data_IF_053921438071
#
_entry.id   IF_053921438071
#
_cell.length_a   1.000
_cell.length_b   1.000
_cell.length_c   1.000
_cell.angle_alpha   90.00
_cell.angle_beta   90.00
_cell.angle_gamma   90.00
#
_symmetry.space_group_name_H-M   'P 1'
#
loop_
_entity.id
_entity.type
_entity.pdbx_description
1 polymer ?
#
# COMPACT_ATOMS: atom_id res chain seq x y z
N UNK A 1 30.78 57.75 19.62
CA UNK A 1 29.69 57.55 20.63
C UNK A 1 29.76 56.46 21.65
N UNK A 2 30.71 56.37 22.76
CA UNK A 2 30.52 55.25 23.35
C UNK A 2 29.43 54.82 24.15
N UNK A 3 29.34 53.25 23.91
CA UNK A 3 28.34 52.61 25.01
C UNK A 3 28.55 51.66 25.83
N UNK A 4 28.78 52.23 27.30
CA UNK A 4 29.43 51.56 28.16
C UNK A 4 28.28 50.71 28.41
N UNK A 5 28.86 49.53 28.90
CA UNK A 5 27.98 48.37 29.05
C UNK A 5 28.04 48.38 30.93
N UNK A 6 27.52 48.87 31.89
CA UNK A 6 27.24 48.73 33.00
C UNK A 6 25.80 47.81 33.20
N UNK A 7 26.49 46.13 33.63
CA UNK A 7 26.09 45.52 34.37
C UNK A 7 25.52 45.71 35.88
N UNK A 8 24.05 45.91 36.41
CA UNK A 8 24.22 45.87 37.81
C UNK A 8 23.97 44.89 38.32
N UNK A 9 25.01 44.32 39.32
CA UNK A 9 24.79 43.52 39.89
C UNK A 9 23.28 42.85 41.20
N UNK A 10 23.02 42.51 40.48
CA UNK A 10 21.27 41.84 41.20
C UNK A 10 21.56 40.68 42.60
N UNK A 11 21.79 41.50 43.63
CA UNK A 11 22.31 40.36 44.88
C UNK A 11 20.80 39.80 45.44
N UNK A 12 20.43 38.66 45.35
CA UNK A 12 19.96 38.13 46.35
C UNK A 12 20.03 37.47 47.77
N UNK A 13 19.66 38.43 48.03
CA UNK A 13 20.23 38.13 49.64
C UNK A 13 19.30 37.24 50.44
N UNK A 14 18.76 35.53 49.90
CA UNK A 14 18.16 34.50 50.61
C UNK A 14 18.52 34.78 52.83
N UNK A 15 17.89 34.80 53.15
CA UNK A 15 17.87 34.97 54.56
C UNK A 15 17.96 33.50 55.31
N UNK A 16 18.70 33.70 56.15
CA UNK A 16 19.33 32.29 56.58
C UNK A 16 17.81 31.45 57.61
N UNK A 17 16.93 30.77 56.76
CA UNK A 17 16.32 29.74 57.13
C UNK A 17 16.67 27.89 56.62
N UNK A 18 18.04 28.01 56.47
CA UNK A 18 18.76 27.08 55.71
C UNK A 18 19.22 26.09 55.79
N UNK A 19 18.51 25.25 56.88
CA UNK A 19 18.26 23.83 57.67
C UNK A 19 17.88 22.99 57.57
N UNK A 20 16.41 23.03 57.67
CA UNK A 20 15.40 22.36 57.43
C UNK A 20 14.77 22.24 55.62
N UNK A 21 14.43 22.85 55.00
CA UNK A 21 14.42 22.92 53.74
C UNK A 21 15.12 22.20 52.87
N UNK A 22 16.48 22.47 53.38
CA UNK A 22 17.24 21.77 52.50
C UNK A 22 18.02 20.01 52.54
N UNK A 23 17.35 19.51 53.41
CA UNK A 23 17.11 18.32 53.78
C UNK A 23 15.65 17.51 53.19
N UNK A 24 14.89 18.49 52.84
CA UNK A 24 13.56 18.12 52.05
C UNK A 24 13.91 18.27 50.68
N UNK A 25 14.32 19.40 50.04
CA UNK A 25 14.68 18.73 48.17
C UNK A 25 15.70 18.28 48.09
N UNK A 26 16.93 17.80 48.78
CA UNK A 26 17.40 16.22 48.56
C UNK A 26 16.71 15.03 48.88
N UNK A 27 15.98 14.67 49.97
CA UNK A 27 15.04 13.63 49.73
C UNK A 27 13.73 13.77 48.24
N UNK A 28 13.60 14.61 48.07
CA UNK A 28 12.86 14.88 46.74
C UNK A 28 13.78 14.20 45.32
N UNK A 29 14.47 15.31 45.37
CA UNK A 29 15.82 14.63 44.04
C UNK A 29 15.93 13.14 44.53
N UNK A 30 16.65 12.82 45.39
CA UNK A 30 16.89 11.66 45.55
C UNK A 30 15.60 10.15 44.88
N UNK A 31 14.40 10.64 46.05
CA UNK A 31 13.31 9.86 44.78
C UNK A 31 12.79 9.83 43.62
N UNK A 32 13.69 11.14 43.23
CA UNK A 32 13.44 11.32 41.63
C UNK A 32 14.24 10.83 40.49
N UNK A 33 15.17 10.61 41.28
CA UNK A 33 16.52 9.64 40.84
C UNK A 33 16.20 7.48 40.84
N UNK A 34 15.88 7.64 41.82
CA UNK A 34 15.31 6.15 42.20
C UNK A 34 14.07 6.35 41.06
N UNK A 35 13.08 7.11 41.24
CA UNK A 35 11.62 6.90 39.72
C UNK A 35 12.43 6.31 38.52
N UNK A 36 13.40 7.54 38.36
CA UNK A 36 13.99 7.41 36.93
C UNK A 36 15.15 6.04 36.89
N UNK A 37 15.74 5.76 37.48
CA UNK A 37 16.29 4.43 37.43
C UNK A 37 15.31 3.21 37.48
N UNK A 38 14.19 3.24 37.79
CA UNK A 38 13.02 2.15 37.71
C UNK A 38 12.48 2.34 36.18
N UNK A 39 12.44 3.36 35.94
CA UNK A 39 11.96 3.73 34.72
C UNK A 39 12.78 3.35 33.60
N UNK A 40 13.93 3.34 33.54
CA UNK A 40 15.00 3.04 32.87
C UNK A 40 15.29 1.20 33.15
N UNK A 41 14.93 0.80 34.11
CA UNK A 41 15.03 -0.44 34.32
C UNK A 41 13.78 -1.29 33.77
N UNK A 42 12.88 -0.53 33.61
CA UNK A 42 11.47 -1.16 33.13
C UNK A 42 11.95 -1.43 31.51
N UNK A 43 13.02 -0.17 30.99
CA UNK A 43 13.15 -0.45 28.99
C UNK A 43 13.76 -1.36 28.95
N UNK A 44 14.62 -2.02 29.91
CA UNK A 44 15.43 -3.17 29.68
C UNK A 44 14.70 -4.22 30.09
N UNK A 45 13.51 -4.77 29.73
CA UNK A 45 12.81 -6.10 29.48
C UNK A 45 14.34 -6.59 28.16
N UNK A 46 15.45 -7.63 27.99
CA UNK A 46 15.99 -7.93 27.23
C UNK A 46 15.15 -8.81 26.49
N UNK A 47 14.42 -8.47 25.10
CA UNK A 47 13.52 -9.36 24.82
C UNK A 47 15.59 -10.67 24.64
N UNK A 48 14.80 -11.75 24.98
CA UNK A 48 15.08 -13.20 24.43
C UNK A 48 15.13 -12.78 23.15
N UNK A 49 16.57 -12.45 22.25
CA UNK A 49 15.99 -12.52 20.58
C UNK A 49 16.72 -14.43 20.58
N UNK A 50 15.41 -15.02 20.61
CA UNK A 50 15.47 -16.14 19.97
C UNK A 50 15.60 -16.35 19.16
N UNK A 51 17.09 -16.84 19.45
CA UNK A 51 17.76 -17.17 17.95
C UNK A 51 17.21 -18.91 17.98
N UNK A 52 15.61 -19.14 17.64
CA UNK A 52 15.31 -20.28 16.60
C UNK A 52 15.47 -19.60 15.33
N UNK A 53 17.44 -20.52 14.66
CA UNK A 53 17.48 -20.27 12.99
C UNK A 53 15.98 -20.38 12.24
N UNK A 54 15.89 -19.41 11.42
CA UNK A 54 14.72 -19.36 10.61
C UNK A 54 14.85 -21.07 9.84
N UNK A 55 13.99 -21.73 9.72
CA UNK A 55 14.03 -22.86 9.56
C UNK A 55 13.45 -22.48 7.35
N UNK A 56 14.05 -23.45 7.17
CA UNK A 56 13.24 -23.62 5.64
C UNK A 56 12.37 -24.39 5.51
N UNK A 57 11.03 -24.25 5.10
CA UNK A 57 9.81 -25.17 5.81
C UNK A 57 9.00 -25.05 3.97
N UNK A 58 9.42 -26.14 3.15
CA UNK A 58 8.98 -26.50 1.60
C UNK A 58 8.00 -27.31 1.50
N UNK A 59 6.87 -26.56 0.80
CA UNK A 59 5.93 -27.69 0.15
C UNK A 59 6.03 -28.93 -0.87
N UNK A 60 5.62 -30.36 -0.51
CA UNK A 60 5.86 -31.19 -1.09
C UNK A 60 4.50 -31.92 -1.59
N UNK A 61 3.33 -31.06 -0.98
CA UNK A 61 1.77 -31.39 -1.56
C UNK A 61 1.90 -32.99 -1.61
N UNK A 62 2.23 -33.76 -0.50
CA UNK A 62 1.94 -35.35 -1.07
C UNK A 62 1.07 -35.76 0.25
N UNK A 63 0.27 -35.04 0.77
CA UNK A 63 -0.98 -35.22 1.26
C UNK A 63 -2.26 -34.72 0.69
N UNK A 64 -2.03 -34.18 -0.85
CA UNK A 64 -3.31 -34.16 -2.01
C UNK A 64 -4.20 -33.46 -1.55
N UNK A 65 -4.57 -32.81 -0.36
CA UNK A 65 -5.74 -31.90 -0.16
C UNK A 65 -5.28 -30.67 0.12
N UNK A 66 -4.11 -30.06 -0.77
CA UNK A 66 -3.67 -28.83 -0.86
C UNK A 66 -3.67 -28.10 0.58
N UNK A 67 -3.83 -27.96 1.90
CA UNK A 67 -4.30 -27.52 2.98
C UNK A 67 -2.43 -27.46 3.84
N UNK A 68 -2.75 -26.71 4.37
CA UNK A 68 -1.40 -25.32 5.35
C UNK A 68 -1.34 -26.82 5.85
N UNK A 69 -2.10 -26.88 6.86
CA UNK A 69 -2.57 -27.24 8.13
C UNK A 69 -2.22 -29.00 8.36
N UNK A 70 -1.96 -29.61 7.05
CA UNK A 70 -1.96 -31.05 6.83
C UNK A 70 0.04 -31.24 7.02
N UNK A 71 0.63 -31.51 8.14
CA UNK A 71 1.91 -31.98 7.85
C UNK A 71 1.94 -32.73 6.90
N UNK A 72 1.21 -33.53 5.98
CA UNK A 72 1.91 -34.73 5.02
C UNK A 72 2.13 -33.39 4.03
N UNK A 73 1.47 -32.47 4.04
CA UNK A 73 2.34 -31.31 2.93
C UNK A 73 3.35 -30.73 2.75
N UNK A 74 3.97 -30.94 3.79
CA UNK A 74 5.54 -30.41 4.17
C UNK A 74 6.67 -31.29 4.23
N UNK A 75 7.83 -31.36 3.08
CA UNK A 75 9.11 -31.42 3.15
C UNK A 75 9.56 -32.51 4.50
N UNK A 76 9.33 -31.78 5.53
CA UNK A 76 9.64 -32.25 6.81
C UNK A 76 8.78 -32.94 7.44
N UNK A 77 7.61 -33.23 7.13
CA UNK A 77 6.76 -33.62 7.80
C UNK A 77 5.82 -32.59 8.76
N UNK A 78 6.93 -31.35 9.19
CA UNK A 78 6.19 -30.72 10.06
C UNK A 78 5.64 -29.11 9.63
N UNK A 79 4.95 -29.11 10.28
CA UNK A 79 3.98 -27.16 9.46
C UNK A 79 4.80 -26.20 10.39
N UNK A 80 4.92 -25.25 9.15
CA UNK A 80 5.92 -23.90 8.83
C UNK A 80 5.53 -23.15 10.60
N UNK A 81 6.27 -22.61 11.38
CA UNK A 81 6.46 -21.79 12.01
C UNK A 81 6.11 -20.41 11.93
N UNK A 82 6.13 -19.54 12.90
CA UNK A 82 5.91 -18.07 13.02
C UNK A 82 7.88 -17.41 12.01
N UNK A 83 8.55 -17.59 12.76
CA UNK A 83 10.00 -17.97 12.28
C UNK A 83 10.82 -18.60 10.92
N UNK A 84 9.74 -19.28 10.18
CA UNK A 84 10.16 -20.05 9.22
C UNK A 84 9.99 -19.30 7.73
N UNK A 85 11.23 -19.51 7.11
CA UNK A 85 10.83 -19.24 5.18
C UNK A 85 10.10 -20.27 4.59
N UNK A 86 9.32 -19.95 4.28
CA UNK A 86 8.62 -21.00 3.45
C UNK A 86 8.53 -20.62 1.77
N UNK A 87 8.68 -21.65 1.20
CA UNK A 87 8.63 -22.39 -0.27
C UNK A 87 8.27 -23.22 -0.45
N UNK A 88 7.24 -22.42 -1.72
CA UNK A 88 5.92 -23.32 -2.62
C UNK A 88 6.24 -23.27 -3.60
N UNK A 89 6.73 -23.84 -4.29
CA UNK A 89 7.39 -24.58 -5.56
C UNK A 89 6.86 -25.65 -6.80
N UNK A 90 5.32 -25.54 -6.26
CA UNK A 90 4.35 -26.24 -7.18
C UNK A 90 3.36 -26.61 -6.60
N UNK A 91 2.05 -26.71 -7.04
CA UNK A 91 0.37 -27.34 -6.88
C UNK A 91 -0.43 -26.37 -7.37
N UNK A 92 -1.43 -26.74 -7.64
CA UNK A 92 -2.45 -26.16 -8.01
C UNK A 92 -3.50 -25.40 -7.41
N UNK A 93 -3.59 -26.16 -6.31
CA UNK A 93 -4.43 -25.25 -5.25
C UNK A 93 -4.19 -25.36 -3.88
N UNK A 94 -3.46 -24.11 -3.27
CA UNK A 94 -2.80 -24.40 -1.44
C UNK A 94 -4.00 -23.42 -0.90
N UNK A 95 -4.42 -23.74 0.07
CA UNK A 95 -5.14 -22.97 1.38
C UNK A 95 -4.46 -22.37 2.53
N UNK A 96 -3.30 -21.32 2.45
CA UNK A 96 -3.30 -21.32 3.87
C UNK A 96 -4.34 -21.17 5.17
N UNK A 97 -4.54 -22.07 5.75
CA UNK A 97 -5.37 -22.26 6.91
C UNK A 97 -5.03 -21.98 8.09
N UNK A 98 -3.65 -22.26 8.69
CA UNK A 98 -2.82 -22.33 9.60
C UNK A 98 -1.50 -22.27 9.32
N UNK A 99 -0.47 -21.75 10.30
CA UNK A 99 -1.11 -20.65 10.81
C UNK A 99 -1.66 -19.56 10.27
N UNK A 100 -1.07 -18.58 11.69
CA UNK A 100 -1.19 -17.17 11.66
C UNK A 100 -0.49 -16.36 10.81
N UNK A 101 1.15 -16.92 11.12
CA UNK A 101 2.33 -15.91 10.51
C UNK A 101 3.15 -17.03 10.38
N UNK A 102 4.38 -16.76 9.64
CA UNK A 102 5.45 -17.08 9.39
C UNK A 102 6.34 -15.70 8.93
N UNK A 103 8.07 -16.13 8.81
CA UNK A 103 8.82 -15.03 8.23
C UNK A 103 8.30 -14.71 7.16
N UNK A 104 8.82 -15.02 6.11
CA UNK A 104 8.80 -14.75 4.94
C UNK A 104 7.92 -15.96 3.98
N UNK A 105 7.56 -15.52 2.26
CA UNK A 105 6.52 -16.84 1.84
C UNK A 105 6.89 -16.70 0.76
N UNK A 106 7.27 -17.45 -0.13
CA UNK A 106 7.43 -17.62 -1.82
C UNK A 106 6.47 -18.65 -2.36
N UNK A 107 5.79 -18.01 -2.99
CA UNK A 107 4.90 -18.93 -4.02
C UNK A 107 4.77 -18.89 -5.43
N UNK A 108 5.45 -19.93 -5.77
CA UNK A 108 5.66 -20.12 -7.25
C UNK A 108 4.25 -21.36 -7.36
N UNK A 109 3.34 -21.40 -8.04
CA UNK A 109 2.18 -22.38 -8.27
C UNK A 109 2.33 -23.04 -9.85
N UNK A 110 1.47 -23.57 -10.44
CA UNK A 110 1.39 -24.06 -11.58
C UNK A 110 0.56 -23.12 -11.85
N UNK A 111 0.76 -23.29 -13.81
CA UNK A 111 -0.17 -22.37 -14.51
C UNK A 111 -2.20 -22.33 -14.02
N UNK A 112 -2.50 -21.38 -13.66
CA UNK A 112 -3.75 -21.24 -13.40
C UNK A 112 -4.01 -21.46 -11.50
N UNK A 113 -3.03 -21.72 -11.09
CA UNK A 113 -2.68 -22.23 -9.48
C UNK A 113 -3.18 -21.33 -8.77
N UNK A 114 -4.15 -21.24 -7.57
CA UNK A 114 -4.76 -20.40 -6.70
C UNK A 114 -4.28 -21.21 -5.49
N UNK A 115 -3.69 -19.30 -5.09
CA UNK A 115 -3.39 -19.71 -3.36
C UNK A 115 -4.42 -18.46 -2.69
N UNK A 116 -4.98 -19.44 -1.84
CA UNK A 116 -5.69 -19.39 -0.57
C UNK A 116 -5.30 -18.56 0.98
N UNK A 117 -6.14 -17.71 0.71
CA UNK A 117 -5.14 -17.08 2.03
C UNK A 117 -6.77 -17.14 2.95
N UNK A 118 -6.91 -17.61 3.87
CA UNK A 118 -7.95 -18.19 4.73
C UNK A 118 -8.23 -16.94 6.08
N UNK A 119 -8.88 -15.95 6.49
CA UNK A 119 -9.06 -15.40 7.37
C UNK A 119 -7.52 -14.04 6.84
N UNK A 120 -6.59 -13.37 8.38
CA UNK A 120 -6.10 -12.89 8.23
C UNK A 120 -4.63 -13.55 8.49
N UNK A 121 -3.55 -13.53 7.70
CA UNK A 121 -1.98 -13.80 7.57
C UNK A 121 -1.06 -13.15 7.48
N UNK A 122 0.14 -13.24 8.14
CA UNK A 122 1.18 -12.41 8.28
C UNK A 122 2.05 -13.19 8.12
N UNK A 123 3.00 -12.61 7.02
CA UNK A 123 4.81 -12.38 6.74
C UNK A 123 5.02 -11.29 7.55
N UNK A 124 5.87 -11.72 8.69
CA UNK A 124 6.90 -10.59 9.70
C UNK A 124 8.09 -9.98 8.33
N UNK A 125 8.30 -10.84 7.09
CA UNK A 125 9.40 -10.10 6.14
C UNK A 125 8.68 -10.29 4.84
N UNK A 126 9.59 -10.79 3.83
CA UNK A 126 9.61 -10.33 2.54
C UNK A 126 8.20 -11.56 1.98
N UNK A 127 7.19 -10.67 0.73
CA UNK A 127 5.89 -11.89 0.30
C UNK A 127 6.82 -11.71 -1.48
N UNK A 128 6.89 -13.29 -1.89
CA UNK A 128 7.32 -13.79 -3.43
C UNK A 128 6.08 -14.27 -4.14
N UNK A 129 5.20 -13.38 -5.07
CA UNK A 129 4.10 -14.44 -5.79
C UNK A 129 4.91 -14.20 -7.48
N UNK A 130 5.49 -15.23 -7.14
CA UNK A 130 5.62 -15.69 -8.51
C UNK A 130 5.58 -16.98 -9.44
N UNK A 131 3.73 -16.72 -8.81
CA UNK A 131 2.63 -17.32 -9.95
C UNK A 131 2.59 -16.99 -11.13
N UNK A 132 2.73 -18.00 -12.31
CA UNK A 132 1.96 -17.55 -13.44
C UNK A 132 0.97 -17.49 -14.07
N UNK A 133 -0.27 -16.68 -14.28
CA UNK A 133 -1.03 -16.83 -14.72
C UNK A 133 -2.38 -17.55 -13.19
N UNK A 134 -1.66 -17.92 -12.24
CA UNK A 134 -2.41 -18.00 -10.64
C UNK A 134 -3.13 -16.48 -10.28
N UNK A 135 -3.96 -16.89 -9.13
CA UNK A 135 -4.51 -16.57 -8.66
C UNK A 135 -4.48 -15.72 -6.60
N UNK A 136 -4.44 -15.08 -6.08
CA UNK A 136 -4.62 -14.42 -4.72
C UNK A 136 -5.46 -14.83 -3.98
N UNK A 137 -6.46 -15.34 -3.41
CA UNK A 137 -8.06 -15.02 -2.81
C UNK A 137 -8.18 -15.34 -1.45
N UNK A 138 -9.35 -15.09 -0.95
CA UNK A 138 -9.47 -15.02 0.03
C UNK A 138 -9.37 -13.59 0.80
N UNK A 139 -8.79 -14.04 2.33
CA UNK A 139 -8.75 -12.87 3.25
C UNK A 139 -7.62 -11.79 2.75
N UNK A 140 -6.92 -11.29 4.32
CA UNK A 140 -6.17 -10.39 4.63
C UNK A 140 -4.74 -11.15 4.72
N UNK A 141 -3.65 -10.76 3.75
CA UNK A 141 -2.20 -11.16 4.15
C UNK A 141 -1.49 -9.84 4.58
N UNK A 142 -0.98 -9.34 5.61
CA UNK A 142 -0.48 -8.80 6.23
C UNK A 142 0.98 -8.65 5.65
N UNK A 143 1.60 -8.03 5.25
CA UNK A 143 3.21 -7.97 4.93
C UNK A 143 3.89 -6.95 5.59
N UNK A 144 5.05 -7.37 6.22
CA UNK A 144 5.91 -7.05 6.85
C UNK A 144 7.48 -6.30 6.25
N UNK A 145 7.65 -7.22 5.12
CA UNK A 145 8.61 -6.63 3.94
C UNK A 145 8.20 -6.31 2.50
N UNK A 146 9.16 -6.65 1.81
CA UNK A 146 8.75 -6.18 0.62
C UNK A 146 7.83 -7.15 -0.12
N UNK A 147 7.61 -6.80 -1.13
CA UNK A 147 6.21 -7.15 -2.11
C UNK A 147 7.02 -7.91 -3.79
N UNK A 148 7.34 -8.79 -3.70
CA UNK A 148 8.01 -9.10 -5.47
C UNK A 148 7.04 -9.95 -6.65
N UNK A 149 6.18 -9.42 -7.35
CA UNK A 149 5.14 -9.70 -7.85
C UNK A 149 5.89 -10.85 -8.99
N UNK A 150 5.54 -11.81 -9.71
CA UNK A 150 5.99 -12.42 -10.83
C UNK A 150 5.08 -12.28 -12.39
N UNK A 151 5.42 -12.98 -13.19
CA UNK A 151 5.09 -12.32 -14.74
C UNK A 151 3.49 -13.05 -14.61
N UNK A 152 2.71 -11.85 -15.01
CA UNK A 152 1.12 -12.35 -15.23
C UNK A 152 0.42 -12.77 -14.18
N UNK A 153 0.21 -12.91 -12.83
CA UNK A 153 -0.57 -12.82 -11.49
C UNK A 153 -1.73 -12.24 -12.47
N UNK A 154 -2.99 -13.15 -11.73
CA UNK A 154 -4.13 -12.59 -12.04
C UNK A 154 -4.92 -11.74 -11.30
N UNK A 155 -4.53 -11.46 -10.67
CA UNK A 155 -5.09 -11.06 -9.34
C UNK A 155 -5.01 -11.82 -8.59
N UNK A 156 -6.70 -11.83 -7.99
CA UNK A 156 -7.54 -12.29 -6.79
C UNK A 156 -8.37 -11.52 -6.05
N UNK A 157 -9.26 -11.84 -5.42
CA UNK A 157 -9.80 -11.42 -4.33
C UNK A 157 -9.56 -11.18 -2.60
N UNK A 158 -8.09 -11.62 -2.57
CA UNK A 158 -7.54 -10.87 -1.62
C UNK A 158 -6.83 -9.98 -1.22
N UNK A 159 -6.48 -9.10 0.20
CA UNK A 159 -6.32 -8.09 0.24
C UNK A 159 -5.06 -8.15 0.52
N UNK A 160 -3.85 -7.47 0.11
CA UNK A 160 -2.64 -7.45 0.79
C UNK A 160 -2.60 -6.01 1.44
N UNK A 161 -2.65 -6.43 2.80
CA UNK A 161 -2.30 -5.14 3.50
C UNK A 161 -0.47 -4.64 4.12
N UNK A 162 -0.12 -3.68 3.24
CA UNK A 162 1.27 -3.34 3.52
C UNK A 162 1.50 -2.54 4.93
N UNK A 163 1.82 -3.28 5.53
CA UNK A 163 1.96 -2.85 7.10
C UNK A 163 3.43 -2.49 7.87
N UNK A 164 4.33 -2.58 7.05
CA UNK A 164 5.24 -2.82 7.51
C UNK A 164 6.49 -1.80 7.85
N UNK A 165 6.91 -1.83 9.37
CA UNK A 165 7.83 -0.50 9.72
C UNK A 165 9.05 0.46 8.99
N UNK A 166 9.28 -0.67 8.21
CA UNK A 166 10.97 -0.02 7.37
C UNK A 166 9.86 0.47 5.86
N UNK A 167 10.85 0.93 5.08
CA UNK A 167 10.39 0.79 3.45
C UNK A 167 10.21 -0.25 2.94
N UNK A 168 9.15 -0.21 2.47
CA UNK A 168 8.37 -1.39 1.33
C UNK A 168 8.56 -1.07 -0.18
N UNK A 169 9.07 -2.10 -0.65
CA UNK A 169 9.19 -1.80 -2.12
C UNK A 169 7.92 -2.85 -2.83
N UNK A 170 6.86 -2.65 -3.22
CA UNK A 170 6.48 -3.63 -4.54
C UNK A 170 7.50 -3.38 -5.88
N UNK A 171 8.14 -4.58 -6.17
CA UNK A 171 8.91 -4.86 -7.39
C UNK A 171 7.88 -6.24 -7.88
N UNK A 172 8.18 -5.60 -9.28
CA UNK A 172 7.27 -6.31 -10.52
C UNK A 172 8.44 -6.66 -11.57
N UNK A 173 7.91 -8.18 -11.67
CA UNK A 173 8.91 -8.52 -12.85
C UNK A 173 7.96 -8.07 -14.18
N UNK A 174 8.28 -6.72 -14.14
CA UNK A 174 8.27 -5.93 -15.80
C UNK A 174 6.84 -6.41 -17.16
N UNK A 175 6.12 -6.92 -16.52
CA UNK A 175 5.53 -7.63 -17.94
C UNK A 175 3.83 -7.18 -18.13
N UNK A 176 3.23 -8.56 -16.97
CA UNK A 176 2.12 -8.29 -16.33
C UNK A 176 1.13 -8.74 -15.42
N UNK A 177 1.71 -8.76 -14.56
CA UNK A 177 1.42 -9.51 -13.09
C UNK A 177 0.46 -7.99 -12.32
N UNK A 178 -1.26 -8.70 -12.36
CA UNK A 178 -1.43 -7.83 -11.22
C UNK A 178 -2.06 -8.26 -9.90
N UNK A 179 -1.43 -7.33 -9.37
CA UNK A 179 -1.65 -7.88 -7.98
C UNK A 179 -3.39 -7.84 -7.46
N UNK A 180 -3.69 -8.52 -6.26
CA UNK A 180 -5.20 -8.44 -5.71
C UNK A 180 -5.15 -7.34 -5.36
N UNK A 181 -6.07 -6.93 -4.22
CA UNK A 181 -6.61 -5.76 -3.46
C UNK A 181 -5.33 -5.33 -2.75
N UNK A 182 -5.27 -3.93 -2.15
CA UNK A 182 -4.08 -3.62 -1.59
C UNK A 182 -4.91 -2.50 -0.27
N UNK A 183 -4.30 -2.57 0.25
CA UNK A 183 -4.52 -1.49 1.59
C UNK A 183 -3.09 -1.32 2.23
N UNK A 184 -3.07 0.15 2.58
CA UNK A 184 -1.56 0.75 2.63
C UNK A 184 -2.17 1.32 4.45
N UNK A 185 -1.51 0.71 5.39
CA UNK A 185 -1.71 1.20 6.64
C UNK A 185 -0.45 1.01 7.82
N UNK A 186 0.73 1.66 7.44
CA UNK A 186 1.88 1.70 7.48
C UNK A 186 2.18 3.11 9.04
N UNK A 187 2.31 2.51 9.64
CA UNK A 187 2.76 3.01 11.10
C UNK A 187 4.50 4.17 10.76
N UNK A 188 4.94 3.86 9.90
CA UNK A 188 6.69 4.43 9.44
C UNK A 188 7.05 3.78 8.49
N UNK A 189 8.13 4.25 7.97
CA UNK A 189 8.60 4.15 6.70
C UNK A 189 7.98 4.55 5.20
N UNK A 190 8.11 4.06 4.16
CA UNK A 190 7.82 4.49 2.91
C UNK A 190 7.14 3.49 2.05
N UNK A 191 5.91 3.04 1.44
CA UNK A 191 5.90 2.21 0.49
C UNK A 191 6.08 3.23 -0.80
N UNK A 192 7.55 2.44 -1.77
CA UNK A 192 7.65 2.80 -2.67
C UNK A 192 7.33 2.18 -4.10
N UNK A 193 6.75 3.44 -4.56
CA UNK A 193 6.07 2.92 -5.74
C UNK A 193 7.13 2.81 -7.25
N UNK A 194 7.83 1.76 -7.39
CA UNK A 194 8.43 2.15 -8.52
C UNK A 194 8.12 2.40 -9.97
N UNK A 195 8.45 2.10 -11.16
CA UNK A 195 8.27 2.29 -12.21
C UNK A 195 6.67 2.41 -12.80
N UNK A 196 6.82 1.18 -12.62
CA UNK A 196 5.07 0.73 -12.41
C UNK A 196 4.61 -0.44 -11.70
N UNK A 197 3.50 -0.17 -10.95
CA UNK A 197 2.59 -0.66 -9.59
C UNK A 197 1.38 -1.10 -10.84
N UNK A 198 0.70 -2.51 -10.67
CA UNK A 198 -0.58 -3.07 -11.17
C UNK A 198 -1.23 -3.61 -9.79
N UNK A 199 -2.74 -2.79 -10.11
CA UNK A 199 -3.39 -3.42 -8.96
C UNK A 199 -4.78 -4.02 -9.47
N UNK A 200 -5.04 -5.30 -9.23
CA UNK A 200 -6.28 -5.79 -10.07
C UNK A 200 -7.71 -5.29 -8.95
N UNK A 201 -7.27 -5.50 -7.77
CA UNK A 201 -8.49 -4.85 -6.90
C UNK A 201 -8.62 -3.61 -6.00
N UNK A 202 -9.10 -3.77 -5.31
CA UNK A 202 -9.31 -2.22 -4.47
C UNK A 202 -7.70 -1.74 -4.10
N UNK A 203 -7.50 -0.39 -4.28
CA UNK A 203 -6.53 0.32 -4.04
C UNK A 203 -7.19 1.14 -2.76
N UNK A 204 -6.45 1.10 -1.32
CA UNK A 204 -6.96 1.45 -0.03
C UNK A 204 -5.78 2.33 0.70
N UNK A 205 -5.86 3.65 0.62
CA UNK A 205 -4.73 4.14 1.51
C UNK A 205 -5.04 4.78 2.41
N UNK A 206 -5.11 4.30 3.83
CA UNK A 206 -5.42 4.37 4.80
C UNK A 206 -4.51 5.44 5.49
N UNK A 207 -2.98 5.65 5.64
CA UNK A 207 -2.35 6.04 6.27
C UNK A 207 -0.60 5.69 5.71
N UNK A 208 -0.14 6.59 5.84
CA UNK A 208 1.43 6.24 6.11
C UNK A 208 2.31 6.93 4.63
N UNK A 209 3.21 6.87 4.05
CA UNK A 209 3.95 7.71 3.45
C UNK A 209 4.14 6.99 2.15
N UNK A 210 4.07 7.70 0.82
CA UNK A 210 4.60 7.49 -0.74
C UNK A 210 5.65 8.02 -1.05
N UNK A 211 6.47 7.10 -1.73
CA UNK A 211 7.54 7.36 -2.58
C UNK A 211 7.68 6.90 -4.07
N UNK A 212 8.44 7.36 -5.05
CA UNK A 212 8.83 7.02 -6.15
C UNK A 212 7.72 7.79 -7.71
N UNK A 213 8.45 7.99 -8.37
CA UNK A 213 8.44 8.42 -9.59
C UNK A 213 7.60 7.14 -10.35
N UNK A 214 7.01 6.48 -10.00
CA UNK A 214 5.81 5.35 -10.40
C UNK A 214 4.93 5.91 -11.15
N UNK A 215 3.98 4.95 -11.72
CA UNK A 215 2.91 4.70 -11.90
C UNK A 215 2.04 3.91 -11.50
N UNK A 216 1.10 4.16 -10.40
CA UNK A 216 0.02 3.13 -9.73
C UNK A 216 -0.82 3.27 -11.39
N UNK A 217 -0.97 1.94 -11.57
CA UNK A 217 -2.04 1.24 -12.68
C UNK A 217 -3.12 0.54 -12.03
N UNK A 218 -4.26 1.32 -11.82
CA UNK A 218 -5.82 0.44 -11.71
C UNK A 218 -5.63 -0.09 -12.66
N UNK A 219 -6.25 -1.78 -12.42
CA UNK A 219 -6.42 -2.57 -13.82
C UNK A 219 -7.66 -3.53 -12.95
N UNK A 220 -8.28 -4.12 -13.89
CA UNK A 220 -9.29 -5.06 -13.95
C UNK A 220 -10.35 -4.83 -13.36
N UNK A 221 -12.12 -5.72 -12.47
CA UNK A 221 -12.98 -5.18 -12.83
C UNK A 221 -13.53 -4.27 -11.29
N UNK A 222 -14.39 -3.72 -11.63
CA UNK A 222 -14.92 -2.76 -10.33
C UNK A 222 -14.10 -2.57 -9.00
N UNK A 223 -13.41 -1.84 -9.24
CA UNK A 223 -12.10 -1.52 -8.50
C UNK A 223 -12.12 0.02 -7.34
N UNK A 224 -12.21 -0.28 -6.38
CA UNK A 224 -12.32 1.34 -5.61
C UNK A 224 -10.62 2.16 -5.85
N UNK A 225 -11.13 2.92 -5.81
CA UNK A 225 -9.89 3.90 -5.39
C UNK A 225 -9.89 4.62 -4.62
N UNK A 226 -9.45 4.69 -3.06
CA UNK A 226 -9.68 5.19 -1.77
C UNK A 226 -7.88 5.78 -2.04
N UNK A 227 -8.06 7.15 -2.16
CA UNK A 227 -6.37 8.12 -2.22
C UNK A 227 -6.16 7.92 -0.77
N UNK A 228 -7.12 8.48 0.15
CA UNK A 228 -6.58 8.96 1.20
C UNK A 228 -6.28 10.51 0.84
N UNK A 229 -5.45 10.72 1.99
CA UNK A 229 -4.30 11.83 1.94
C UNK A 229 -2.48 11.68 1.10
N UNK A 230 -2.58 11.12 0.35
CA UNK A 230 -1.58 10.33 -0.09
C UNK A 230 -1.37 11.41 -1.63
N UNK A 231 0.07 11.45 -1.92
CA UNK A 231 0.20 12.28 -3.71
C UNK A 231 0.78 11.24 -3.85
N UNK A 232 0.44 10.73 -5.49
CA UNK A 232 0.69 10.18 -6.03
C UNK A 232 1.68 10.52 -7.50
N UNK A 233 2.56 10.07 -7.91
CA UNK A 233 2.98 10.52 -8.78
C UNK A 233 2.50 10.61 -10.19
N UNK A 234 2.25 9.42 -10.89
CA UNK A 234 1.50 9.12 -12.31
C UNK A 234 0.00 7.83 -11.62
N UNK A 235 -1.37 8.24 -12.43
CA UNK A 235 -2.42 7.39 -12.21
C UNK A 235 -2.79 7.12 -13.30
N UNK A 236 -2.75 5.62 -14.07
CA UNK A 236 -3.24 5.19 -14.76
C UNK A 236 -4.43 4.38 -14.72
N UNK A 237 -5.71 4.65 -15.09
CA UNK A 237 -6.77 3.58 -14.57
C UNK A 237 -6.70 2.79 -16.06
N UNK A 238 -6.53 1.69 -16.24
CA UNK A 238 -6.66 0.67 -17.22
C UNK A 238 -7.78 -0.21 -17.27
N UNK A 239 -9.12 -0.12 -17.80
CA UNK A 239 -10.18 -0.94 -17.45
C UNK A 239 -10.49 -1.71 -18.89
N UNK A 240 -10.38 -3.30 -18.72
CA UNK A 240 -10.86 -3.61 -19.50
C UNK A 240 -12.59 -4.15 -19.70
N UNK A 241 -13.52 -3.42 -21.08
CA UNK A 241 -15.14 -3.38 -20.64
C UNK A 241 -15.41 -2.09 -19.58
N UNK A 242 -17.00 -2.51 -20.29
CA UNK A 242 -17.74 -1.53 -18.72
C UNK A 242 -17.64 -1.53 -17.84
N UNK A 243 -16.70 -1.10 -17.07
CA UNK A 243 -16.76 -1.17 -15.71
C UNK A 243 -16.66 0.18 -15.22
N UNK A 244 -16.74 0.39 -14.14
CA UNK A 244 -16.77 1.45 -12.96
C UNK A 244 -15.93 1.89 -12.33
N UNK A 245 -15.37 3.25 -12.32
CA UNK A 245 -14.37 3.47 -11.09
C UNK A 245 -14.66 4.57 -9.79
N UNK A 246 -15.04 3.57 -8.59
CA UNK A 246 -15.73 4.43 -7.69
C UNK A 246 -14.36 5.34 -7.13
N UNK A 247 -14.21 6.10 -6.99
CA UNK A 247 -13.50 7.21 -6.13
C UNK A 247 -13.96 7.37 -4.96
N UNK A 248 -13.24 6.95 -3.62
CA UNK A 248 -13.83 7.40 -2.23
C UNK A 248 -12.70 8.15 -1.78
N UNK A 249 -13.02 9.33 -1.58
CA UNK A 249 -12.38 10.73 -0.95
C UNK A 249 -11.50 11.14 -1.84
N UNK A 250 -10.67 12.82 -1.15
CA UNK A 250 -10.20 13.75 -2.09
C UNK A 250 -8.71 13.02 -2.33
N UNK A 251 -8.47 13.09 -3.73
CA UNK A 251 -6.72 12.24 -4.07
C UNK A 251 -6.31 13.36 -4.08
N UNK A 252 -4.48 13.53 -4.50
CA UNK A 252 -3.51 13.87 -5.12
C UNK A 252 -3.07 13.64 -6.60
N UNK A 253 -2.53 13.52 -7.61
CA UNK A 253 -1.96 13.15 -8.43
C UNK A 253 -1.28 14.45 -8.72
N UNK A 254 0.42 14.20 -8.37
CA UNK A 254 1.66 15.49 -9.43
C UNK A 254 1.50 15.66 -10.91
N UNK A 255 1.63 14.59 -11.62
CA UNK A 255 1.86 14.40 -12.23
C UNK A 255 0.90 14.42 -13.36
N UNK A 256 0.52 13.20 -14.28
CA UNK A 256 -0.29 12.71 -15.25
C UNK A 256 -1.45 11.54 -14.63
N UNK A 257 -2.99 11.94 -14.96
CA UNK A 257 -4.06 11.30 -14.92
C UNK A 257 -3.91 10.74 -16.42
N UNK A 258 -4.16 9.32 -16.70
CA UNK A 258 -4.90 8.45 -17.39
C UNK A 258 -5.63 7.82 -17.25
N UNK A 259 -6.97 7.80 -18.10
CA UNK A 259 -8.01 7.17 -17.91
C UNK A 259 -8.24 6.34 -19.40
N UNK A 260 -8.05 5.06 -19.38
CA UNK A 260 -7.79 3.97 -20.27
C UNK A 260 -9.85 3.84 -20.22
N UNK A 261 -10.25 3.47 -20.75
CA UNK A 261 -11.41 2.61 -20.78
C UNK A 261 -12.74 2.52 -22.38
N UNK A 262 -12.63 1.19 -22.41
CA UNK A 262 -13.33 1.44 -23.54
C UNK A 262 -14.75 1.71 -23.63
N UNK A 263 -15.31 1.88 -22.17
CA UNK A 263 -16.67 1.86 -21.47
C UNK A 263 -16.46 2.15 -20.10
N UNK A 264 -17.50 3.08 -19.26
CA UNK A 264 -17.72 3.19 -18.05
C UNK A 264 -17.81 4.58 -17.17
N UNK A 265 -18.07 4.55 -16.06
CA UNK A 265 -18.10 6.06 -15.55
C UNK A 265 -17.35 5.70 -14.47
N UNK A 266 -17.35 6.85 -14.02
CA UNK A 266 -16.11 7.34 -12.93
C UNK A 266 -17.09 7.92 -11.82
N UNK A 267 -17.26 7.45 -10.81
CA UNK A 267 -18.15 7.95 -9.37
C UNK A 267 -16.76 8.48 -8.48
N UNK A 268 -18.13 9.75 -7.93
CA UNK A 268 -17.81 10.18 -6.40
C UNK A 268 -16.13 10.63 -6.60
N UNK A 269 -15.77 11.40 -4.97
CA UNK A 269 -14.88 11.94 -4.99
C UNK A 269 -14.21 12.49 -5.44
N UNK A 270 -12.83 13.15 -5.30
CA UNK A 270 -12.29 14.35 -6.00
C UNK A 270 -10.89 14.16 -6.82
N UNK A 271 -10.22 14.13 -7.67
CA UNK A 271 -8.99 14.25 -7.94
C UNK A 271 -8.48 15.49 -8.11
N UNK A 272 -7.30 15.85 -7.63
CA UNK A 272 -6.65 17.06 -8.06
C UNK A 272 -5.38 16.63 -9.05
N UNK A 273 -5.50 16.91 -9.95
CA UNK A 273 -4.29 16.12 -10.77
C UNK A 273 -3.62 17.46 -11.11
N UNK A 274 -1.75 17.81 -11.32
CA UNK A 274 -1.44 18.74 -11.11
C UNK A 274 -0.33 18.48 -12.61
N UNK A 275 -0.49 17.55 -13.61
CA UNK A 275 -0.45 17.40 -14.64
C UNK A 275 -1.26 17.20 -15.62
N UNK A 276 -1.43 16.36 -16.68
CA UNK A 276 -1.82 16.18 -17.52
C UNK A 276 -3.38 15.32 -17.40
N UNK A 277 -4.27 15.64 -17.98
CA UNK A 277 -5.14 14.61 -17.70
C UNK A 277 -5.83 14.39 -18.99
N UNK A 278 -5.46 13.30 -19.34
CA UNK A 278 -5.59 11.94 -20.20
C UNK A 278 -6.81 11.03 -20.49
N UNK A 279 -7.53 11.29 -20.91
CA UNK A 279 -8.89 10.33 -21.36
C UNK A 279 -9.12 9.45 -22.26
N UNK A 280 -8.85 8.97 -23.09
CA UNK A 280 -9.43 7.58 -24.19
C UNK A 280 -10.63 6.52 -23.80
N UNK A 281 -11.25 6.89 -24.68
CA UNK A 281 -12.52 5.90 -24.89
C UNK A 281 -13.43 6.34 -24.32
N UNK A 282 -14.89 6.10 -24.38
CA UNK A 282 -16.03 6.32 -23.96
C UNK A 282 -16.34 6.31 -22.22
N UNK A 283 -15.95 7.43 -21.76
CA UNK A 283 -16.51 7.78 -20.01
C UNK A 283 -17.92 8.04 -20.48
N UNK A 284 -18.99 7.75 -19.88
CA UNK A 284 -20.57 8.32 -19.64
C UNK A 284 -20.18 9.21 -18.41
N UNK A 285 -20.12 10.51 -19.00
CA UNK A 285 -20.23 11.78 -18.41
C UNK A 285 -21.73 12.32 -17.46
N UNK A 286 -22.49 11.49 -18.23
CA UNK A 286 -24.15 11.39 -17.35
C UNK A 286 -24.06 11.04 -16.27
N UNK A 287 -23.37 10.09 -16.03
CA UNK A 287 -23.52 9.10 -14.70
C UNK A 287 -22.46 9.50 -13.86
N UNK A 288 -21.33 10.33 -14.19
CA UNK A 288 -19.49 10.18 -13.85
C UNK A 288 -20.19 11.38 -12.58
N UNK A 289 -19.71 10.96 -11.62
CA UNK A 289 -19.65 12.36 -10.16
C UNK A 289 -18.07 12.65 -9.74
N UNK A 290 -17.64 11.99 -10.33
CA UNK A 290 -16.03 12.92 -9.95
C UNK A 290 -15.58 14.19 -10.26
N UNK A 291 -15.25 15.03 -9.33
CA UNK A 291 -14.75 16.13 -9.42
C UNK A 291 -13.19 15.94 -9.89
N UNK A 292 -12.75 15.86 -11.08
CA UNK A 292 -11.47 16.70 -11.67
C UNK A 292 -10.92 17.77 -11.50
N UNK A 293 -10.22 18.42 -10.55
CA UNK A 293 -9.78 19.60 -10.83
C UNK A 293 -7.92 20.04 -11.12
N UNK A 294 -7.68 20.12 -12.57
CA UNK A 294 -6.66 20.50 -13.07
C UNK A 294 -5.82 21.85 -12.21
N UNK A 295 -4.90 21.76 -11.46
CA UNK A 295 -4.46 22.83 -10.57
C UNK A 295 -3.37 23.77 -11.50
N UNK A 296 -3.01 23.03 -12.65
CA UNK A 296 -2.23 23.80 -13.77
C UNK A 296 -2.61 24.28 -14.76
N UNK A 297 -2.80 25.48 -15.69
CA UNK A 297 -2.96 25.80 -16.45
C UNK A 297 -3.11 25.29 -18.03
N UNK A 298 -4.27 26.01 -18.52
CA UNK A 298 -5.02 25.06 -20.10
C UNK A 298 -3.97 25.32 -21.18
N UNK A 299 -3.47 24.08 -21.74
CA UNK A 299 -3.32 24.43 -22.93
C UNK A 299 -4.38 22.63 -23.69
N UNK A 300 -5.37 22.97 -24.44
CA UNK A 300 -5.73 21.66 -24.42
C UNK A 300 -5.96 22.18 -26.14
N UNK A 301 -5.15 21.22 -26.87
CA UNK A 301 -6.01 20.56 -28.09
C UNK A 301 -7.28 20.26 -27.58
N UNK A 302 -8.51 20.68 -27.46
CA UNK A 302 -9.69 20.38 -27.27
C UNK A 302 -10.02 20.16 -28.76
N UNK A 303 -9.97 19.02 -29.10
CA UNK A 303 -10.61 19.24 -30.61
C UNK A 303 -11.87 18.27 -30.54
N UNK A 304 -13.10 19.49 -30.34
CA UNK A 304 -14.47 19.17 -30.18
C UNK A 304 -14.96 17.79 -30.42
N UNK A 305 -15.41 17.12 -29.65
CA UNK A 305 -16.00 15.90 -29.81
C UNK A 305 -17.69 16.43 -29.25
N UNK A 306 -18.13 16.83 -30.40
CA UNK A 306 -19.88 17.53 -30.48
C UNK A 306 -20.18 16.02 -31.76
N UNK A 307 -20.43 15.16 -31.43
CA UNK A 307 -21.30 14.10 -32.38
C UNK A 307 -22.04 14.44 -32.67
N UNK A 308 -22.95 15.33 -31.95
CA UNK A 308 -24.44 15.83 -32.57
C UNK A 308 -24.05 17.10 -33.40
N UNK A 309 -23.21 17.77 -33.15
CA UNK A 309 -23.04 18.59 -33.78
C UNK A 309 -22.93 19.10 -34.91
N UNK A 310 -22.16 17.57 -35.65
CA UNK A 310 -21.66 17.43 -37.18
C UNK A 310 -22.70 16.48 -38.15
N UNK A 311 -23.57 16.52 -37.99
CA UNK A 311 -24.83 15.65 -38.51
C UNK A 311 -25.50 16.71 -39.24
N UNK A 312 -25.72 17.91 -38.09
CA UNK A 312 -26.09 19.44 -39.09
C UNK A 312 -25.33 19.85 -40.05
N UNK A 313 -23.93 20.07 -39.91
CA UNK A 313 -23.41 20.58 -40.80
C UNK A 313 -23.31 19.77 -41.96
N UNK A 314 -23.41 18.22 -42.14
CA UNK A 314 -23.55 17.38 -43.32
C UNK A 314 -24.83 17.34 -43.69
N UNK A 315 -25.55 17.43 -42.83
CA UNK A 315 -26.93 18.21 -43.93
C UNK A 315 -26.88 19.56 -44.29
N UNK A 316 -26.38 20.41 -44.10
CA UNK A 316 -26.13 21.92 -44.54
C UNK A 316 -25.29 21.52 -45.78
N UNK A 317 -24.73 21.03 -45.67
CA UNK A 317 -23.30 20.67 -47.17
C UNK A 317 -24.10 20.07 -48.26
N UNK A 318 -25.30 18.83 -47.98
CA UNK A 318 -26.40 18.09 -48.95
C UNK A 318 -27.34 19.23 -49.25
N UNK A 319 -27.67 20.10 -48.81
CA UNK A 319 -29.01 21.54 -48.97
C UNK A 319 -28.40 22.45 -49.58
N UNK A 320 -26.85 22.92 -49.63
CA UNK A 320 -26.35 23.53 -50.79
C UNK A 320 -25.31 22.71 -52.16
N UNK A 321 -26.02 21.37 -52.73
CA UNK A 321 -25.30 20.88 -53.64
C UNK A 321 -26.38 20.07 -54.84
N UNK A 322 -27.70 20.51 -54.04
CA UNK A 322 -28.38 19.88 -54.78
C UNK A 322 -29.78 20.88 -54.56
#
# INVERSE_FOLDING_TARGET
MKIDNKIENFTISCGRAAGKERISLLRIFALFMIFLSLLFALSFTEAKADTQNSAMAIWAGKGGDGKWSNPLNWASGAIPGPNDNVIINGGDNITWDAPDQIKSLSVELYTFGIFNVLGEKTTTNNLWLLTSQGRVNGGVLNVGGNITVGNNLKGGTATLNINGSDNQTISNHTKDGNLPGITIDKLSGMLIIPERTKVGGDWNFKKGALAGFGTLVLTLYDTKFIPGDASYYNVTVMKNAFFDLDILGTGRIVNDLFLISPSGKISGGTLNVGGSLVVSGYFDKKNSTTIIKKTNSFSANLEKFNFLGNIFKVFEWFYNIF
#
